data_IF_310014545615
#
_entry.id   IF_310014545615
#
_cell.length_a   1.000
_cell.length_b   1.000
_cell.length_c   1.000
_cell.angle_alpha   90.00
_cell.angle_beta   90.00
_cell.angle_gamma   90.00
#
_symmetry.space_group_name_H-M   'P 1'
#
loop_
_entity.id
_entity.type
_entity.pdbx_description
1 polymer ?
#
# COMPACT_ATOMS: atom_id res chain seq x y z
N UNK A 1 4.79 -1.28 -21.84
CA UNK A 1 3.92 -1.51 -21.35
C UNK A 1 3.12 -0.72 -20.63
N UNK A 2 1.94 -1.00 -20.91
CA UNK A 2 0.52 -0.21 -20.40
C UNK A 2 0.80 0.75 -19.30
N UNK A 3 0.44 1.46 -18.79
CA UNK A 3 0.62 1.96 -17.01
C UNK A 3 -1.00 1.28 -16.81
N UNK A 4 -0.74 0.88 -15.42
CA UNK A 4 -2.37 0.52 -15.08
C UNK A 4 -3.09 1.60 -14.01
N UNK A 5 -1.66 2.52 -13.41
CA UNK A 5 -2.30 4.07 -12.77
C UNK A 5 -1.62 4.88 -13.55
N UNK A 6 -1.82 6.26 -13.84
CA UNK A 6 -1.55 7.53 -14.10
C UNK A 6 -1.83 8.56 -13.23
N UNK A 7 -0.91 8.92 -13.00
CA UNK A 7 -1.16 10.48 -12.50
C UNK A 7 -0.34 11.27 -13.76
N UNK A 8 -1.35 12.85 -13.58
CA UNK A 8 -1.19 14.03 -14.22
C UNK A 8 -1.00 15.32 -13.34
N UNK A 9 -0.20 15.82 -13.64
CA UNK A 9 0.23 17.41 -12.88
C UNK A 9 -1.05 17.63 -11.79
N UNK A 10 -1.05 16.03 -10.80
CA UNK A 10 -1.32 16.53 -9.47
C UNK A 10 -1.20 17.68 -8.62
N UNK A 11 -2.37 18.07 -7.76
CA UNK A 11 -1.98 19.36 -7.06
C UNK A 11 -2.73 19.15 -5.90
N UNK A 12 -2.35 19.59 -4.85
CA UNK A 12 -3.15 19.61 -3.39
C UNK A 12 -2.82 21.07 -2.77
N UNK A 13 -4.02 21.46 -2.80
CA UNK A 13 -3.58 23.16 -1.49
C UNK A 13 -4.86 22.65 -0.47
N UNK A 14 -4.39 23.19 0.51
CA UNK A 14 -5.07 23.22 1.73
C UNK A 14 -4.98 25.23 2.23
N UNK A 15 -6.05 25.83 1.71
CA UNK A 15 -5.55 27.29 2.34
C UNK A 15 -4.86 27.50 1.83
N UNK A 16 -3.68 28.06 2.50
CA UNK A 16 -2.30 28.37 1.70
C UNK A 16 -0.84 27.91 1.61
N UNK A 17 -1.38 26.50 2.47
CA UNK A 17 -0.14 25.11 2.09
C UNK A 17 -0.93 24.51 0.98
N UNK A 18 -0.04 24.10 -0.02
CA UNK A 18 0.85 23.50 -0.50
C UNK A 18 0.93 21.50 -1.08
N UNK A 19 0.56 20.77 -0.21
CA UNK A 19 0.82 19.96 0.01
C UNK A 19 1.12 18.75 -1.47
N UNK A 20 0.97 18.95 -2.51
CA UNK A 20 1.29 18.47 -3.62
C UNK A 20 1.43 19.41 -4.84
N UNK A 21 2.53 19.26 -5.75
CA UNK A 21 2.56 19.86 -6.38
C UNK A 21 2.76 19.55 -8.37
N UNK A 22 2.32 19.76 -8.76
CA UNK A 22 2.52 18.93 -10.11
C UNK A 22 2.87 17.49 -10.69
N UNK A 23 2.67 16.21 -9.96
CA UNK A 23 2.79 15.39 -9.58
C UNK A 23 2.66 14.48 -10.64
N UNK A 24 3.63 13.83 -11.96
CA UNK A 24 3.35 13.16 -12.69
C UNK A 24 3.71 11.94 -12.45
N UNK A 25 3.24 10.78 -12.49
CA UNK A 25 3.34 9.10 -12.51
C UNK A 25 3.16 8.42 -12.84
N UNK A 26 3.68 7.68 -13.62
CA UNK A 26 3.49 6.29 -14.21
C UNK A 26 3.54 5.09 -13.53
N UNK A 27 2.64 4.21 -13.24
CA UNK A 27 2.72 2.42 -12.20
C UNK A 27 2.28 1.88 -13.38
N UNK A 28 3.37 0.95 -14.08
CA UNK A 28 3.61 0.16 -15.19
C UNK A 28 2.44 -1.41 -14.09
N UNK A 29 1.55 -2.01 -14.46
CA UNK A 29 1.08 -3.57 -14.24
C UNK A 29 2.22 -4.08 -13.88
N UNK A 30 1.94 -4.99 -12.30
CA UNK A 30 2.66 -6.08 -11.93
C UNK A 30 3.96 -5.31 -11.30
N UNK A 31 4.17 -3.91 -11.31
CA UNK A 31 5.45 -3.43 -10.76
C UNK A 31 5.39 -3.33 -9.25
N UNK A 32 6.34 -3.53 -8.53
CA UNK A 32 6.46 -3.00 -6.78
C UNK A 32 6.93 -1.63 -6.79
N UNK A 33 6.52 -0.49 -6.54
CA UNK A 33 6.99 0.78 -6.29
C UNK A 33 6.48 1.53 -5.33
N UNK A 34 8.08 1.77 -4.37
CA UNK A 34 8.30 1.75 -3.32
C UNK A 34 8.02 3.84 -3.32
N UNK A 35 7.94 4.31 -2.13
CA UNK A 35 7.49 5.69 -2.03
C UNK A 35 8.13 6.33 -0.96
N UNK A 36 8.99 6.69 -0.96
CA UNK A 36 9.90 7.25 0.03
C UNK A 36 10.23 8.90 0.14
N UNK A 37 10.41 9.69 1.68
CA UNK A 37 10.66 10.76 1.56
C UNK A 37 9.62 11.35 3.58
N UNK A 38 10.46 12.45 3.99
CA UNK A 38 10.39 13.07 5.09
C UNK A 38 8.70 13.04 5.55
N UNK A 39 8.51 13.17 7.04
CA UNK A 39 7.01 13.23 6.99
C UNK A 39 6.71 14.75 6.30
N UNK A 40 5.27 15.04 6.10
CA UNK A 40 5.00 15.97 5.37
C UNK A 40 5.53 16.32 3.74
N UNK A 41 6.24 15.93 3.46
CA UNK A 41 6.99 15.26 1.62
C UNK A 41 5.77 14.97 0.94
N UNK A 42 4.27 14.81 1.43
CA UNK A 42 3.09 14.83 0.64
C UNK A 42 3.00 13.72 -0.36
N UNK A 43 3.26 12.53 0.50
CA UNK A 43 3.68 11.00 0.35
C UNK A 43 1.57 10.16 0.43
N UNK A 44 1.31 10.69 1.52
CA UNK A 44 0.56 10.09 2.42
C UNK A 44 -1.27 11.37 1.71
N UNK A 45 -0.39 12.24 0.99
CA UNK A 45 -1.51 13.30 0.23
C UNK A 45 -1.73 12.66 -1.18
N UNK A 46 -0.58 12.15 -2.03
CA UNK A 46 -0.81 11.57 -3.06
C UNK A 46 -1.42 10.48 -3.18
N UNK A 47 -1.29 9.33 -1.85
CA UNK A 47 -1.98 8.10 -1.40
C UNK A 47 -3.40 8.57 -1.69
N UNK A 48 -3.24 9.24 -0.36
CA UNK A 48 -5.41 10.04 -0.10
C UNK A 48 -6.03 10.30 -1.37
N UNK A 49 -4.88 10.98 -2.64
CA UNK A 49 -5.63 11.27 -4.03
C UNK A 49 -6.20 9.89 -4.57
N UNK A 50 -5.50 8.87 -4.82
CA UNK A 50 -4.69 7.77 -5.89
C UNK A 50 -6.24 6.82 -5.08
N UNK A 51 -6.60 7.07 -4.04
CA UNK A 51 -7.66 6.11 -3.71
C UNK A 51 -9.00 6.76 -2.79
N UNK A 52 -8.69 7.72 -3.38
CA UNK A 52 -10.39 8.73 -3.34
C UNK A 52 -10.67 9.37 -1.68
N UNK A 53 -9.28 9.05 -1.00
CA UNK A 53 -9.74 10.20 0.28
C UNK A 53 -9.66 11.63 0.29
N UNK A 54 -9.45 12.02 -0.60
CA UNK A 54 -8.92 13.15 -1.02
C UNK A 54 -8.84 13.30 -2.12
N UNK A 55 -9.83 14.53 -2.59
CA UNK A 55 -9.64 14.99 -4.24
C UNK A 55 -8.88 15.85 -4.21
N UNK A 56 -8.14 15.66 -5.66
CA UNK A 56 -7.21 16.90 -5.99
C UNK A 56 -7.57 18.37 -6.18
N UNK A 57 -6.64 18.90 -6.05
CA UNK A 57 -7.49 20.72 -6.35
C UNK A 57 -7.22 20.85 -8.14
N UNK A 58 -6.26 20.43 -8.90
CA UNK A 58 -5.52 20.29 -10.06
C UNK A 58 -4.97 18.41 -10.73
N UNK A 59 -5.40 18.64 -11.70
CA UNK A 59 -4.68 17.49 -12.62
C UNK A 59 -5.72 15.92 -12.57
N UNK A 60 -5.41 14.92 -13.32
CA UNK A 60 -6.20 13.67 -13.29
C UNK A 60 -5.47 12.68 -12.96
N UNK A 61 -6.37 11.87 -12.64
CA UNK A 61 -5.90 10.41 -12.28
C UNK A 61 -6.76 9.07 -13.00
N UNK A 62 -5.39 8.34 -13.78
CA UNK A 62 -6.40 7.59 -14.50
C UNK A 62 -6.05 5.94 -13.83
N UNK A 63 -7.07 4.64 -14.13
CA UNK A 63 -6.48 4.12 -13.33
C UNK A 63 -7.30 2.65 -14.82
N UNK A 64 -6.10 2.04 -15.37
CA UNK A 64 -6.60 1.17 -16.61
C UNK A 64 -7.24 2.20 -17.64
N UNK A 65 -7.12 2.88 -18.09
CA UNK A 65 -7.81 3.54 -19.38
C UNK A 65 -8.85 4.73 -18.38
N UNK A 66 -9.40 4.34 -17.27
CA UNK A 66 -10.36 4.95 -16.64
C UNK A 66 -10.17 6.50 -15.78
N UNK A 67 -10.38 7.39 -15.98
CA UNK A 67 -10.56 8.26 -15.15
C UNK A 67 -11.53 8.09 -13.92
N UNK A 68 -10.29 8.56 -12.70
CA UNK A 68 -10.94 8.03 -11.33
C UNK A 68 -10.58 9.31 -10.64
N UNK A 69 -10.38 10.56 -11.11
CA UNK A 69 -9.84 11.52 -10.39
C UNK A 69 -11.15 12.05 -9.56
N UNK A 70 -10.90 12.76 -8.23
CA UNK A 70 -12.06 12.86 -7.37
C UNK A 70 -13.36 11.73 -7.62
N UNK A 71 -12.72 10.56 -7.50
CA UNK A 71 -14.10 9.50 -7.30
C UNK A 71 -13.92 8.78 -5.81
N UNK A 72 -15.72 9.05 -5.18
CA UNK A 72 -14.96 8.57 -3.58
C UNK A 72 -14.35 6.98 -3.17
N UNK A 73 -13.84 6.86 -2.44
CA UNK A 73 -12.95 5.77 -2.12
C UNK A 73 -13.91 4.39 -2.46
N UNK A 74 -14.96 4.23 -1.70
CA UNK A 74 -15.98 3.02 -2.61
C UNK A 74 -15.70 2.67 -3.67
N UNK A 75 -15.75 3.70 -4.99
CA UNK A 75 -15.81 3.25 -6.24
C UNK A 75 -14.77 2.81 -6.60
N UNK A 76 -13.46 3.38 -6.68
CA UNK A 76 -12.35 3.18 -6.52
C UNK A 76 -11.63 1.48 -6.06
N UNK A 77 -11.93 1.51 -5.17
CA UNK A 77 -11.95 0.26 -4.85
C UNK A 77 -12.95 -1.13 -5.09
N UNK A 78 -13.90 -0.63 -6.05
CA UNK A 78 -14.70 -2.09 -6.70
C UNK A 78 -14.27 -1.54 -7.89
N UNK A 79 -13.39 -0.67 -8.31
CA UNK A 79 -12.47 -0.89 -9.54
C UNK A 79 -11.53 -1.11 -9.61
N UNK A 80 -10.95 -1.92 -8.14
CA UNK A 80 -9.68 -2.66 -8.04
C UNK A 80 -8.73 -2.40 -7.69
N UNK A 81 -8.62 -0.77 -6.86
CA UNK A 81 -7.78 -0.34 -6.16
C UNK A 81 -8.01 -0.26 -5.02
N UNK A 82 -6.84 -1.33 -3.65
CA UNK A 82 -7.41 -2.08 -2.32
C UNK A 82 -6.43 -0.52 -1.67
N UNK A 83 -6.32 -0.59 -0.32
CA UNK A 83 -5.59 0.37 0.70
C UNK A 83 -5.72 -0.44 2.03
N UNK A 84 -3.82 -1.02 2.32
CA UNK A 84 -4.38 -1.37 3.73
C UNK A 84 -3.42 -0.09 4.93
N UNK A 85 -4.04 0.25 6.08
CA UNK A 85 -4.03 0.86 6.54
C UNK A 85 -3.23 1.00 7.91
N UNK A 86 -1.93 2.36 8.29
CA UNK A 86 -1.25 2.01 9.09
C UNK A 86 -1.11 1.47 9.79
N UNK A 87 -2.46 1.77 10.92
CA UNK A 87 -3.19 0.70 12.07
C UNK A 87 -3.94 -0.21 11.47
N UNK A 88 -4.17 -1.43 11.53
CA UNK A 88 -4.43 -2.50 10.99
C UNK A 88 -6.15 -2.59 10.75
N UNK A 89 -6.93 -2.63 10.10
CA UNK A 89 -8.66 -2.85 10.17
C UNK A 89 -9.05 -4.29 10.21
N UNK A 90 -8.70 -4.61 11.46
CA UNK A 90 -9.43 -5.75 11.87
C UNK A 90 -10.67 -5.62 12.25
N UNK A 91 -11.27 -6.91 12.82
CA UNK A 91 -12.15 -6.94 13.53
C UNK A 91 -11.91 -7.52 15.10
N UNK A 92 -11.61 -6.76 16.00
CA UNK A 92 -10.59 -7.06 17.05
C UNK A 92 -11.57 -8.54 18.04
N UNK A 93 -12.33 -8.62 18.39
CA UNK A 93 -13.35 -9.68 19.06
C UNK A 93 -13.26 -10.74 18.21
N UNK A 94 -13.13 -11.00 16.29
CA UNK A 94 -13.46 -12.32 15.78
C UNK A 94 -12.07 -13.05 15.59
N UNK A 95 -12.29 -14.14 15.53
CA UNK A 95 -10.65 -14.97 15.08
C UNK A 95 -10.41 -14.42 13.50
N UNK A 96 -9.19 -14.89 12.98
CA UNK A 96 -8.36 -14.64 12.16
C UNK A 96 -9.50 -15.25 11.09
N UNK A 97 -9.83 -16.32 10.71
CA UNK A 97 -10.83 -16.96 10.05
C UNK A 97 -11.78 -16.23 9.40
N UNK A 98 -12.81 -16.07 11.22
CA UNK A 98 -13.87 -15.20 10.93
C UNK A 98 -13.97 -13.42 10.26
N UNK A 99 -12.11 -13.21 10.51
CA UNK A 99 -12.00 -12.20 9.60
C UNK A 99 -11.69 -12.35 8.28
N UNK A 100 -11.37 -13.28 7.80
CA UNK A 100 -10.96 -13.62 6.52
C UNK A 100 -12.84 -13.78 5.96
N UNK A 101 -13.42 -14.57 6.49
CA UNK A 101 -14.80 -14.93 5.54
C UNK A 101 -15.09 -14.04 5.61
N UNK A 102 -15.61 -12.55 6.83
CA UNK A 102 -15.80 -11.65 6.27
C UNK A 102 -15.29 -10.78 4.98
N UNK A 103 -13.79 -10.33 4.54
CA UNK A 103 -13.77 -10.19 3.82
C UNK A 103 -13.64 -10.48 2.75
N UNK A 104 -13.80 -12.12 2.09
CA UNK A 104 -14.33 -12.41 1.47
C UNK A 104 -15.94 -12.22 0.82
N UNK A 105 -16.53 -12.56 1.61
CA UNK A 105 -18.21 -12.39 1.55
C UNK A 105 -18.79 -10.50 1.42
N UNK A 106 -17.39 -9.64 1.73
CA UNK A 106 -17.84 -8.24 1.60
C UNK A 106 -17.55 -8.16 -0.43
N UNK A 107 -15.82 -8.79 -0.40
CA UNK A 107 -15.58 -8.54 -1.99
C UNK A 107 -16.76 -9.20 -2.76
N UNK A 108 -16.85 -10.65 -2.57
CA UNK A 108 -18.20 -10.97 -3.22
C UNK A 108 -19.58 -9.85 -3.44
N UNK A 109 -19.96 -9.50 -2.83
CA UNK A 109 -20.91 -8.75 -2.62
C UNK A 109 -20.73 -7.68 -3.37
N UNK A 110 -20.29 -6.93 -4.17
CA UNK A 110 -20.26 -6.02 -4.75
C UNK A 110 -21.09 -5.94 -6.18
N UNK A 111 -21.33 -6.71 -6.74
CA UNK A 111 -22.44 -7.18 -7.87
C UNK A 111 -23.49 -7.27 -7.54
N UNK A 112 -24.01 -7.43 -6.30
CA UNK A 112 -25.29 -7.47 -5.81
C UNK A 112 -26.30 -6.15 -4.60
N UNK A 113 -27.05 -6.03 -5.03
CA UNK A 113 -27.63 -5.14 -4.11
C UNK A 113 -27.84 -5.23 -2.31
N UNK A 114 -28.06 -4.30 -1.49
CA UNK A 114 -27.55 -4.37 -0.43
C UNK A 114 -28.18 -5.59 0.64
N UNK A 115 -29.59 -5.87 -0.02
CA UNK A 115 -30.13 -7.58 0.39
C UNK A 115 -29.44 -8.46 -0.33
N UNK A 116 -28.50 -9.22 -1.14
CA UNK A 116 -28.46 -9.94 -1.56
C UNK A 116 -27.05 -9.92 -0.70
N UNK A 117 -26.44 -8.96 -0.17
CA UNK A 117 -25.04 -9.03 0.66
C UNK A 117 -25.39 -9.18 2.07
N UNK A 118 -26.29 -8.69 2.56
CA UNK A 118 -27.03 -9.28 3.92
C UNK A 118 -27.52 -10.71 4.37
N UNK A 119 -27.87 -11.66 3.03
CA UNK A 119 -27.81 -12.96 2.83
C UNK A 119 -27.45 -13.87 2.48
N UNK A 120 -25.80 -13.56 2.11
CA UNK A 120 -24.55 -14.67 1.98
C UNK A 120 -24.36 -14.69 3.34
N UNK A 121 -24.63 -16.51 4.01
CA UNK A 121 -23.84 -17.10 4.69
C UNK A 121 -22.17 -17.29 4.56
N UNK A 122 -21.76 -16.30 5.64
CA UNK A 122 -20.53 -16.56 6.00
C UNK A 122 -20.12 -18.00 5.89
N UNK A 123 -20.24 -18.95 6.09
CA UNK A 123 -20.64 -20.47 5.87
C UNK A 123 -20.45 -21.09 4.54
N UNK A 124 -20.85 -20.18 3.64
CA UNK A 124 -20.79 -20.57 2.19
C UNK A 124 -19.55 -21.72 1.80
N UNK A 125 -19.46 -22.61 1.39
CA UNK A 125 -18.38 -23.68 1.39
C UNK A 125 -17.36 -22.66 0.02
N UNK A 126 -17.76 -21.93 -0.71
CA UNK A 126 -17.01 -20.72 -1.52
C UNK A 126 -15.95 -19.82 -0.18
N UNK A 127 -16.98 -19.46 0.12
CA UNK A 127 -16.11 -18.29 1.33
C UNK A 127 -15.19 -18.51 2.29
N UNK A 128 -15.68 -19.82 2.87
CA UNK A 128 -14.69 -20.82 3.57
C UNK A 128 -13.27 -21.08 3.20
N UNK A 129 -13.37 -21.59 1.64
CA UNK A 129 -12.70 -22.64 0.95
C UNK A 129 -11.40 -20.99 0.40
N UNK A 130 -11.72 -19.84 0.12
CA UNK A 130 -10.96 -18.58 -0.23
C UNK A 130 -10.40 -17.89 0.97
N UNK A 131 -11.47 -18.18 2.12
CA UNK A 131 -10.86 -17.58 3.50
C UNK A 131 -9.48 -18.10 3.78
N UNK A 132 -9.61 -19.68 3.57
CA UNK A 132 -8.82 -20.56 4.46
C UNK A 132 -7.05 -20.55 3.20
N UNK A 133 -7.68 -20.68 2.07
CA UNK A 133 -6.62 -20.44 0.96
C UNK A 133 -5.87 -18.89 1.32
N UNK A 134 -6.30 -18.27 1.69
CA UNK A 134 -5.96 -16.43 2.19
C UNK A 134 -5.20 -16.55 3.56
N UNK A 135 -5.29 -17.29 4.27
CA UNK A 135 -4.73 -18.06 5.80
C UNK A 135 -3.89 -18.66 5.54
N UNK A 136 -3.70 -19.45 4.40
CA UNK A 136 -2.50 -20.32 3.74
C UNK A 136 -1.61 -19.53 3.17
N UNK A 137 -1.86 -18.29 2.63
CA UNK A 137 -1.02 -17.99 1.96
C UNK A 137 -0.23 -16.48 2.17
N UNK A 138 -0.33 -16.28 3.40
CA UNK A 138 -0.13 -15.03 4.60
C UNK A 138 0.41 -15.75 5.53
N UNK A 139 0.38 -17.24 5.37
CA UNK A 139 1.25 -17.99 6.49
C UNK A 139 0.73 -17.77 8.01
N UNK A 140 -0.63 -17.49 7.91
CA UNK A 140 -1.02 -17.52 9.54
C UNK A 140 -1.88 -18.52 9.61
N UNK A 141 -2.05 -19.91 9.49
CA UNK A 141 -3.15 -20.61 9.27
C UNK A 141 -2.89 -21.09 10.79
N UNK A 142 -1.07 -21.18 11.82
CA UNK A 142 -1.58 -21.49 13.01
C UNK A 142 -2.39 -20.21 14.12
N UNK A 143 -2.74 -19.14 14.04
CA UNK A 143 -3.06 -18.22 14.24
C UNK A 143 -4.99 -18.34 13.84
N UNK A 144 -5.35 -19.25 13.30
CA UNK A 144 -6.25 -19.54 12.51
C UNK A 144 -8.07 -19.33 13.39
N UNK A 145 -7.98 -19.56 14.58
CA UNK A 145 -8.99 -19.49 15.13
C UNK A 145 -8.76 -18.67 16.52
N UNK A 146 -7.60 -18.29 16.38
CA UNK A 146 -7.01 -17.01 18.12
C UNK A 146 -7.83 -15.89 17.51
N UNK A 147 -8.50 -15.10 18.24
CA UNK A 147 -9.08 -13.63 17.91
C UNK A 147 -7.68 -12.46 17.91
N UNK A 148 -8.20 -11.69 17.03
CA UNK A 148 -6.75 -11.02 16.23
C UNK A 148 -6.99 -9.73 17.66
N UNK A 149 -7.27 -9.46 18.43
CA UNK A 149 -7.23 -8.43 19.32
C UNK A 149 -6.05 -9.09 20.36
N UNK A 150 -5.67 -10.73 20.22
CA UNK A 150 -4.86 -11.36 20.87
C UNK A 150 -3.57 -11.86 19.90
N UNK A 151 -3.31 -11.34 18.84
CA UNK A 151 -3.12 -12.02 17.83
C UNK A 151 -1.26 -10.92 18.18
N UNK A 152 -0.19 -11.51 17.72
CA UNK A 152 1.08 -10.30 17.78
C UNK A 152 0.91 -9.51 16.50
N UNK A 153 1.50 -8.69 16.60
CA UNK A 153 1.25 -6.85 16.06
C UNK A 153 1.54 -7.54 14.37
N UNK A 154 2.94 -8.36 14.27
CA UNK A 154 3.23 -8.92 12.56
C UNK A 154 2.22 -9.97 12.09
N UNK A 155 1.51 -10.16 12.84
CA UNK A 155 0.39 -11.73 12.18
C UNK A 155 -1.04 -10.75 12.20
N UNK A 156 -1.13 -9.53 13.06
CA UNK A 156 -2.15 -8.66 12.78
C UNK A 156 -2.09 -7.88 11.72
N UNK A 157 -0.77 -7.31 11.20
CA UNK A 157 -0.65 -6.24 9.88
C UNK A 157 -0.83 -7.97 8.65
N UNK A 158 -0.36 -9.40 8.55
CA UNK A 158 -0.65 -10.29 8.00
C UNK A 158 -2.10 -10.17 7.54
N UNK A 159 -2.84 -9.97 8.19
CA UNK A 159 -4.68 -10.37 8.66
C UNK A 159 -5.03 -9.29 8.16
N UNK A 160 -4.91 -7.84 8.24
CA UNK A 160 -4.89 -6.59 7.16
C UNK A 160 -4.55 -6.87 6.15
N UNK A 161 -3.69 -6.87 5.86
CA UNK A 161 -3.48 -7.00 4.49
C UNK A 161 -4.18 -7.99 3.65
N UNK A 162 -3.98 -9.37 4.02
CA UNK A 162 -4.59 -10.97 3.46
C UNK A 162 -6.46 -10.26 3.47
N UNK A 163 -7.07 -9.35 4.43
CA UNK A 163 -8.41 -8.95 3.79
C UNK A 163 -8.02 -7.87 2.83
N UNK A 164 -7.32 -7.03 3.10
CA UNK A 164 -7.39 -6.17 1.50
C UNK A 164 -6.81 -6.82 0.37
N UNK A 165 -6.57 -7.65 0.06
CA UNK A 165 -6.34 -8.65 -0.59
C UNK A 165 -7.53 -9.64 -1.38
N UNK A 166 -8.41 -10.05 -0.29
CA UNK A 166 -9.55 -10.62 -0.46
C UNK A 166 -10.70 -9.85 -1.80
N UNK A 167 -10.65 -8.81 -1.60
CA UNK A 167 -11.10 -8.31 -3.26
C UNK A 167 -10.67 -8.72 -4.90
N UNK A 168 -9.15 -9.70 -4.14
CA UNK A 168 -8.65 -9.51 -5.91
C UNK A 168 -8.21 -8.02 -6.44
N UNK A 169 -7.71 -7.03 -5.98
CA UNK A 169 -7.24 -5.94 -6.11
C UNK A 169 -6.19 -6.33 -7.23
N UNK A 170 -6.14 -5.16 -8.40
CA UNK A 170 -4.79 -5.46 -9.28
C UNK A 170 -4.02 -4.28 -9.00
N UNK A 171 -4.07 -3.04 -8.23
CA UNK A 171 -3.52 -2.50 -7.60
C UNK A 171 -3.67 -2.36 -5.63
N UNK A 172 -2.43 -2.56 -5.11
CA UNK A 172 -2.91 -2.40 -3.75
C UNK A 172 -1.70 -1.55 -3.28
N UNK A 173 -2.47 -0.53 -2.22
CA UNK A 173 -1.34 0.75 -1.58
C UNK A 173 -1.00 0.22 0.26
N UNK A 174 0.31 -0.09 0.42
CA UNK A 174 0.54 -0.30 1.63
C UNK A 174 1.21 0.85 1.95
N UNK A 175 0.50 1.13 3.09
CA UNK A 175 0.69 2.50 3.98
C UNK A 175 1.96 1.98 5.33
N UNK A 176 3.07 2.24 5.77
CA UNK A 176 4.05 1.68 6.22
C UNK A 176 3.61 0.41 6.52
N UNK A 177 4.04 -0.37 6.23
CA UNK A 177 3.64 -1.71 6.34
C UNK A 177 4.52 -2.46 7.55
N UNK A 178 5.55 -2.04 7.86
CA UNK A 178 6.57 -2.64 8.78
C UNK A 178 6.43 -1.36 9.55
N UNK A 179 5.58 -0.43 9.96
CA UNK A 179 5.49 0.20 11.24
C UNK A 179 5.27 -0.55 12.58
N UNK A 180 5.83 -0.13 13.59
CA UNK A 180 5.77 -0.95 14.83
C UNK A 180 6.31 -2.38 14.36
N UNK A 181 6.74 -2.60 13.56
CA UNK A 181 7.50 -4.25 13.67
C UNK A 181 8.94 -4.30 14.11
N UNK A 182 9.49 -5.36 14.79
CA UNK A 182 10.50 -5.41 15.19
C UNK A 182 11.58 -5.36 14.39
N UNK A 183 12.65 -4.80 14.01
CA UNK A 183 13.93 -5.39 12.94
C UNK A 183 14.05 -6.96 12.76
N UNK A 184 14.00 -7.65 13.58
CA UNK A 184 14.15 -8.74 12.86
C UNK A 184 13.15 -9.35 12.20
N UNK A 185 12.12 -9.32 12.65
CA UNK A 185 10.42 -9.65 12.11
C UNK A 185 9.92 -8.91 11.08
N UNK A 186 10.72 -7.69 10.74
CA UNK A 186 10.16 -6.81 9.15
C UNK A 186 9.93 -7.01 7.82
N UNK A 187 11.38 -7.93 7.82
CA UNK A 187 11.88 -8.25 6.82
C UNK A 187 11.00 -9.69 6.58
N UNK A 188 10.78 -10.56 7.41
CA UNK A 188 9.65 -11.84 6.93
C UNK A 188 8.61 -11.32 6.99
N UNK A 189 7.99 -10.54 7.54
CA UNK A 189 6.75 -9.58 6.99
C UNK A 189 6.54 -9.58 5.51
N UNK A 190 7.87 -8.46 5.39
CA UNK A 190 7.45 -8.32 3.93
C UNK A 190 8.02 -9.32 2.85
N UNK A 191 9.05 -10.39 3.10
CA UNK A 191 8.53 -11.42 2.26
C UNK A 191 7.49 -12.18 2.21
N UNK A 192 6.73 -12.66 3.14
CA UNK A 192 5.08 -13.20 3.18
C UNK A 192 4.49 -12.27 2.47
N UNK A 193 4.51 -10.99 2.38
CA UNK A 193 3.51 -10.14 1.56
C UNK A 193 3.76 -9.98 0.42
N UNK A 194 4.91 -10.03 0.26
CA UNK A 194 5.38 -9.35 -1.41
C UNK A 194 5.62 -11.05 -2.13
N UNK A 195 5.43 -11.95 -1.53
CA UNK A 195 5.56 -13.34 -2.31
C UNK A 195 3.85 -13.83 -2.27
N UNK A 196 3.45 -13.20 -1.49
CA UNK A 196 1.56 -13.63 -2.04
C UNK A 196 1.14 -12.59 -2.74
N UNK A 197 1.45 -11.14 -2.59
CA UNK A 197 1.21 -10.48 -3.60
C UNK A 197 1.69 -10.38 -4.79
N UNK A 198 3.13 -10.97 -5.32
CA UNK A 198 3.33 -11.63 -6.82
C UNK A 198 2.65 -13.07 -7.20
N UNK A 199 2.65 -13.55 -6.14
CA UNK A 199 1.59 -14.70 -7.29
C UNK A 199 0.10 -14.56 -7.23
N UNK A 200 -0.40 -13.08 -7.02
CA UNK A 200 -1.56 -13.00 -7.83
C UNK A 200 -1.03 -11.66 -8.53
N UNK A 201 -0.01 -11.40 -9.21
CA UNK A 201 0.22 -10.27 -9.88
C UNK A 201 -0.01 -9.34 -9.62
N UNK A 202 -0.51 -8.96 -8.27
CA UNK A 202 -1.22 -7.25 -7.81
C UNK A 202 -0.16 -6.46 -8.19
N UNK A 203 -0.16 -5.34 -8.88
CA UNK A 203 0.56 -3.81 -8.92
C UNK A 203 0.61 -3.49 -7.47
N UNK A 204 2.01 -3.05 -6.89
CA UNK A 204 2.23 -2.71 -5.43
C UNK A 204 2.60 -1.13 -5.09
N UNK A 205 1.96 -0.32 -4.78
CA UNK A 205 2.75 1.09 -4.01
C UNK A 205 2.79 0.94 -2.84
N UNK A 206 4.02 0.52 -1.87
CA UNK A 206 4.28 1.20 -0.66
C UNK A 206 5.19 1.94 -0.17
N UNK A 207 4.25 2.79 0.71
CA UNK A 207 5.23 4.02 1.91
C UNK A 207 5.67 3.33 2.94
N UNK A 208 7.12 3.82 2.72
CA UNK A 208 7.91 2.74 4.14
C UNK A 208 9.08 3.75 4.32
N UNK A 209 9.23 4.09 5.20
CA UNK A 209 10.96 5.09 6.03
C UNK A 209 11.70 4.27 6.16
N UNK A 210 12.02 2.68 5.59
CA UNK A 210 12.93 2.16 6.09
C UNK A 210 13.82 1.81 4.93
N UNK A 211 14.51 2.17 4.19
CA UNK A 211 15.62 2.09 2.93
C UNK A 211 15.90 0.60 2.51
N UNK A 212 16.52 0.09 3.61
CA UNK A 212 16.60 -1.15 3.54
C UNK A 212 15.56 -1.90 2.86
N UNK A 213 14.06 -1.70 3.83
CA UNK A 213 12.82 -2.50 3.35
C UNK A 213 12.46 -2.14 1.62
N UNK A 214 12.70 -0.74 1.08
CA UNK A 214 12.41 -0.17 0.26
C UNK A 214 13.47 -0.73 -0.68
N UNK A 215 14.81 -0.76 -0.82
CA UNK A 215 16.38 -1.54 -1.64
C UNK A 215 15.68 -2.55 -1.73
N UNK A 216 15.39 -3.86 -0.85
CA UNK A 216 15.19 -4.81 -1.38
C UNK A 216 13.61 -5.38 -2.06
N UNK A 217 12.60 -4.84 -1.80
CA UNK A 217 11.36 -4.93 -2.05
C UNK A 217 10.83 -4.60 -3.24
N UNK A 218 11.51 -2.70 -3.57
CA UNK A 218 10.91 -2.46 -4.70
C UNK A 218 11.49 -2.46 -5.99
N UNK A 219 10.99 -2.42 -7.22
CA UNK A 219 11.20 -2.41 -7.96
C UNK A 219 12.08 -0.96 -8.88
N UNK A 220 11.01 -0.37 -8.52
CA UNK A 220 11.30 0.91 -8.49
C UNK A 220 10.77 1.94 -7.34
N UNK A 221 11.42 3.38 -7.20
CA UNK A 221 11.16 4.25 -6.04
C UNK A 221 10.88 5.47 -6.15
N UNK A 222 9.71 6.22 -5.86
CA UNK A 222 9.48 7.38 -6.05
C UNK A 222 10.01 8.40 -4.98
N UNK A 223 10.74 8.61 -5.04
CA UNK A 223 10.85 9.79 -3.35
C UNK A 223 10.51 11.42 -3.84
N UNK A 224 10.03 11.67 -2.26
CA UNK A 224 9.49 12.60 -2.41
C UNK A 224 10.00 13.68 -1.63
N UNK A 225 9.64 14.97 -1.96
CA UNK A 225 10.33 16.03 -0.83
C UNK A 225 9.09 17.39 -1.75
N UNK A 226 9.09 18.08 -0.34
CA UNK A 226 8.11 19.37 -0.44
C UNK A 226 6.94 19.02 -1.73
N UNK A 227 6.26 17.98 -1.74
CA UNK A 227 5.21 17.67 -2.52
C UNK A 227 5.57 17.77 -3.69
N UNK A 228 6.44 17.53 -3.92
CA UNK A 228 7.11 16.88 -4.99
C UNK A 228 7.54 15.88 -5.39
N UNK A 229 7.29 15.03 -6.39
CA UNK A 229 8.71 13.80 -7.01
C UNK A 229 9.89 14.04 -7.39
N UNK A 230 11.24 14.06 -6.82
CA UNK A 230 12.45 14.57 -6.86
C UNK A 230 13.57 13.55 -7.52
N UNK A 231 12.64 12.28 -7.47
CA UNK A 231 13.79 11.16 -8.21
C UNK A 231 12.66 10.09 -8.18
N UNK A 232 12.86 9.47 -9.60
CA UNK A 232 11.78 7.99 -9.82
C UNK A 232 12.41 7.30 -10.57
N UNK A 233 13.44 6.55 -9.99
CA UNK A 233 14.54 5.67 -10.42
C UNK A 233 14.27 3.97 -9.82
N UNK A 234 15.30 3.49 -10.49
CA UNK A 234 15.33 1.95 -9.59
C UNK A 234 16.07 2.55 -8.49
N UNK A 235 15.81 1.34 -7.51
CA UNK A 235 16.23 1.42 -5.87
C UNK A 235 17.37 2.26 -5.70
N UNK A 236 18.41 1.58 -6.04
CA UNK A 236 20.24 2.01 -5.92
C UNK A 236 20.22 2.78 -6.73
N UNK A 237 19.72 3.40 -7.88
CA UNK A 237 19.91 4.77 -7.94
C UNK A 237 19.16 5.75 -7.28
N UNK A 238 17.91 5.74 -6.55
CA UNK A 238 17.75 6.71 -5.29
C UNK A 238 18.39 6.56 -4.64
N UNK A 239 18.49 5.41 -3.75
CA UNK A 239 18.80 5.04 -2.66
C UNK A 239 20.49 5.63 -2.62
N UNK A 240 21.33 5.52 -3.35
CA UNK A 240 22.51 6.93 -3.91
C UNK A 240 22.50 8.22 -4.28
N UNK A 241 21.44 8.71 -4.65
CA UNK A 241 21.34 10.14 -4.95
C UNK A 241 21.72 10.95 -3.80
N UNK A 242 22.29 11.55 -3.99
CA UNK A 242 23.39 12.39 -2.87
C UNK A 242 22.22 13.87 -2.42
N UNK A 243 20.87 13.65 -3.76
CA UNK A 243 20.04 15.32 -3.14
C UNK A 243 19.13 14.33 -2.58
N UNK A 244 18.54 12.98 -2.22
CA UNK A 244 17.84 11.94 -2.40
C UNK A 244 18.02 11.97 -0.57
N UNK A 245 19.51 11.68 -0.35
CA UNK A 245 20.07 11.54 1.10
C UNK A 245 19.72 13.09 1.63
N UNK A 246 20.59 13.57 1.16
CA UNK A 246 20.55 15.09 2.10
C UNK A 246 18.74 15.49 2.28
N UNK A 247 18.24 15.36 1.49
CA UNK A 247 16.70 15.65 1.50
C UNK A 247 15.47 14.82 2.24
N UNK A 248 15.92 13.58 1.89
CA UNK A 248 15.23 13.10 2.84
C UNK A 248 15.39 12.31 4.37
N UNK A 249 16.84 12.16 4.29
CA UNK A 249 17.71 11.32 5.34
C UNK A 249 17.99 12.14 6.76
N UNK A 250 18.49 13.82 6.00
CA UNK A 250 19.07 14.35 6.74
C UNK A 250 20.48 14.60 6.92
N UNK A 251 20.69 13.20 6.59
CA UNK A 251 22.03 12.51 6.46
C UNK A 251 23.66 13.51 5.53
N UNK A 252 24.23 14.60 6.08
CA UNK A 252 25.19 15.27 5.58
C UNK A 252 26.49 14.27 5.71
N UNK A 253 27.09 13.20 4.43
CA UNK A 253 27.87 13.11 4.36
C UNK A 253 28.99 13.61 4.84
N UNK A 254 29.68 13.72 6.44
CA UNK A 254 31.12 14.33 6.77
C UNK A 254 31.90 13.96 5.50
N UNK A 255 32.23 14.88 4.83
CA UNK A 255 33.53 15.14 3.96
C UNK A 255 34.67 14.68 4.53
N UNK A 256 35.08 13.34 4.58
CA UNK A 256 36.39 12.98 5.17
C UNK A 256 37.36 13.93 4.35
N UNK A 257 37.93 14.74 4.71
CA UNK A 257 38.64 15.76 4.21
C UNK A 257 40.10 14.78 4.33
N UNK A 258 40.73 14.32 3.21
CA UNK A 258 41.92 13.41 3.24
C UNK A 258 43.01 14.95 3.46
N UNK A 259 43.08 14.44 4.67
CA UNK A 259 44.42 15.50 4.80
C UNK A 259 45.75 15.19 4.82
N UNK A 260 46.65 15.15 3.89
CA UNK A 260 47.66 14.55 3.34
C UNK A 260 48.74 15.94 3.76
N UNK A 261 49.10 16.21 4.65
CA UNK A 261 50.63 17.10 4.20
C UNK A 261 51.85 16.37 5.82
#
# INVERSE_FOLDING_TARGET
MSAILSARDLEKTFGSVVAARAISVDVPAGQTVGIIGANGAGKTTFVNMVTGHLRPTKGSIRFEDKEITGLPSRVITRLGISRSFQVAQVFPTMTVADNMRVACAIAKGEGGGIIRRALRPLDAAETVAEAEAAIALFRIADYRDRRAATLPQGVRKLLDIAMAVAGAPRLLLLDEPTSGISIEEKFGLMEVVMSALKSRKITVLFVEHDMEIVGRFADRVLAFYDGTVIADEKPDAVLADERVQTLISGTKRAHIGSAHA
#
